data_IF_428873324886
#
_entry.id   IF_428873324886
#
_cell.length_a   1.000
_cell.length_b   1.000
_cell.length_c   1.000
_cell.angle_alpha   90.00
_cell.angle_beta   90.00
_cell.angle_gamma   90.00
#
_symmetry.space_group_name_H-M   'P 1'
#
loop_
_entity.id
_entity.type
_entity.pdbx_description
1 polymer ?
#
# COMPACT_ATOMS: atom_id res chain seq x y z
N UNK A 1 -3.63 -22.63 -6.71
CA UNK A 1 -4.87 -22.71 -5.80
C UNK A 1 -4.69 -21.43 -4.59
N UNK A 2 -3.64 -21.68 -3.26
CA UNK A 2 -3.58 -20.39 -2.49
C UNK A 2 -3.65 -19.45 -3.07
N UNK A 3 -2.66 -18.54 -3.96
CA UNK A 3 -2.81 -17.19 -4.82
C UNK A 3 -4.75 -16.86 -4.98
N UNK A 4 -5.25 -17.85 -5.50
CA UNK A 4 -6.66 -17.56 -6.06
C UNK A 4 -7.28 -17.08 -4.86
N UNK A 5 -7.54 -18.09 -3.94
CA UNK A 5 -8.46 -17.75 -2.64
C UNK A 5 -7.63 -16.35 -1.92
N UNK A 6 -6.46 -16.38 -1.77
CA UNK A 6 -6.40 -15.51 -0.86
C UNK A 6 -6.96 -13.89 -1.86
N UNK A 7 -6.70 -14.43 -3.00
CA UNK A 7 -7.65 -13.01 -4.41
C UNK A 7 -9.41 -12.77 -4.05
N UNK A 8 -9.46 -14.22 -3.58
CA UNK A 8 -10.99 -14.14 -3.24
C UNK A 8 -11.24 -13.94 -2.35
N UNK A 9 -10.96 -14.26 -0.53
CA UNK A 9 -10.83 -13.49 0.36
C UNK A 9 -11.33 -12.01 0.76
N UNK A 10 -9.77 -11.33 -0.11
CA UNK A 10 -9.17 -9.95 0.06
C UNK A 10 -10.74 -9.20 -0.50
N UNK A 11 -11.30 -9.63 -1.78
CA UNK A 11 -12.18 -9.08 -2.66
C UNK A 11 -13.95 -9.52 -2.09
N UNK A 12 -13.99 -10.52 -1.25
CA UNK A 12 -15.17 -10.44 -0.44
C UNK A 12 -15.15 -9.86 1.10
N UNK A 13 -13.95 -9.25 1.23
CA UNK A 13 -13.77 -8.87 2.37
C UNK A 13 -13.62 -9.63 3.52
N UNK A 14 -13.63 -10.70 3.46
CA UNK A 14 -13.26 -12.29 5.19
C UNK A 14 -11.90 -11.61 4.96
N UNK A 15 -11.01 -11.33 4.32
CA UNK A 15 -9.72 -10.83 5.39
C UNK A 15 -9.36 -9.49 4.63
N UNK A 16 -9.12 -8.19 5.38
CA UNK A 16 -7.66 -7.50 5.01
C UNK A 16 -6.41 -7.55 4.62
N UNK A 17 -6.19 -6.45 3.77
CA UNK A 17 -4.62 -6.90 3.02
C UNK A 17 -3.83 -6.65 4.50
N UNK A 18 -3.75 -5.94 5.07
CA UNK A 18 -2.93 -6.14 6.17
C UNK A 18 -2.49 -7.24 7.27
N UNK A 19 -3.73 -8.21 7.41
CA UNK A 19 -3.86 -9.67 7.31
C UNK A 19 -3.18 -10.26 7.01
N UNK A 20 -3.29 -10.07 5.37
CA UNK A 20 -2.52 -11.01 4.66
C UNK A 20 -0.95 -11.07 4.30
N UNK A 21 -0.78 -9.70 4.78
CA UNK A 21 0.78 -9.16 5.03
C UNK A 21 1.10 -10.00 6.30
N UNK A 22 1.08 -10.03 7.14
CA UNK A 22 1.30 -9.95 8.62
C UNK A 22 1.47 -11.93 8.33
N UNK A 23 0.30 -12.57 7.88
CA UNK A 23 0.66 -13.76 7.63
C UNK A 23 1.40 -14.20 6.88
N UNK A 24 1.80 -13.56 5.20
CA UNK A 24 3.25 -14.04 5.06
C UNK A 24 4.61 -14.26 5.74
N UNK A 25 4.59 -13.27 6.60
CA UNK A 25 5.41 -13.23 7.49
C UNK A 25 5.69 -13.97 8.44
N UNK A 26 4.66 -14.80 8.91
CA UNK A 26 4.28 -15.72 10.59
C UNK A 26 5.06 -16.72 10.20
N UNK A 27 5.42 -17.07 11.17
CA UNK A 27 5.99 -18.56 11.50
C UNK A 27 5.55 -19.47 10.41
N UNK A 28 4.37 -20.08 10.39
CA UNK A 28 3.58 -20.75 9.30
C UNK A 28 4.08 -21.05 8.11
N UNK A 29 4.86 -19.44 7.67
CA UNK A 29 5.35 -19.34 5.95
C UNK A 29 6.75 -19.02 6.01
N UNK A 30 7.09 -19.66 6.60
CA UNK A 30 8.92 -19.79 7.40
C UNK A 30 9.64 -20.23 6.33
N UNK A 31 8.80 -21.49 5.78
CA UNK A 31 9.65 -22.49 5.62
C UNK A 31 8.99 -22.22 3.49
N UNK A 32 7.85 -21.68 3.50
CA UNK A 32 7.65 -21.28 2.21
C UNK A 32 8.20 -20.33 2.03
N UNK A 33 8.90 -19.18 2.67
CA UNK A 33 9.35 -17.62 2.53
C UNK A 33 9.75 -17.44 0.94
N UNK A 34 10.54 -18.17 0.71
CA UNK A 34 11.82 -18.08 -0.48
C UNK A 34 10.87 -18.03 -1.77
N UNK A 35 9.60 -19.45 -1.99
CA UNK A 35 8.65 -19.89 -3.11
C UNK A 35 8.08 -18.71 -3.26
N UNK A 36 8.10 -18.21 -4.67
CA UNK A 36 7.59 -17.52 -5.92
C UNK A 36 6.36 -16.72 -5.35
N UNK A 37 5.50 -18.32 -5.26
CA UNK A 37 4.04 -17.64 -4.76
C UNK A 37 3.38 -16.77 -3.87
N UNK A 38 4.51 -16.61 -2.86
CA UNK A 38 4.59 -15.93 -1.59
C UNK A 38 4.62 -14.61 -2.18
N UNK A 39 5.14 -14.17 -2.73
CA UNK A 39 5.96 -12.98 -3.51
C UNK A 39 4.35 -12.74 -4.38
N UNK A 40 4.19 -13.29 -4.85
CA UNK A 40 3.04 -13.14 -5.72
C UNK A 40 1.74 -12.91 -5.23
N UNK A 41 1.42 -13.62 -4.08
CA UNK A 41 0.35 -13.24 -3.17
C UNK A 41 0.31 -11.59 -2.76
N UNK A 42 1.92 -11.49 -2.02
CA UNK A 42 2.16 -10.23 -1.31
C UNK A 42 1.60 -8.94 -2.59
N UNK A 43 2.35 -9.14 -3.71
CA UNK A 43 1.98 -7.81 -4.67
C UNK A 43 0.57 -7.93 -5.06
N UNK A 44 0.39 -9.40 -5.66
CA UNK A 44 -1.10 -9.30 -5.95
C UNK A 44 -2.08 -8.48 -4.91
N UNK A 45 -1.52 -8.78 -3.52
CA UNK A 45 -2.26 -7.65 -2.21
C UNK A 45 -2.22 -6.42 -2.43
N UNK A 46 -0.91 -6.07 -2.87
CA UNK A 46 -0.54 -4.42 -2.52
C UNK A 46 -0.94 -3.82 -3.87
N UNK A 47 -1.16 -4.76 -5.23
CA UNK A 47 -1.79 -3.98 -6.27
C UNK A 47 -3.04 -3.78 -6.30
N UNK A 48 -4.04 -4.40 -5.18
CA UNK A 48 -5.41 -4.62 -5.03
C UNK A 48 -5.71 -3.08 -4.45
N UNK A 49 -4.66 -2.85 -3.06
CA UNK A 49 -4.90 -2.05 -2.12
C UNK A 49 -4.75 -0.96 -3.43
N UNK A 50 -3.69 -0.80 -3.86
CA UNK A 50 -3.23 0.53 -4.99
C UNK A 50 -4.85 0.91 -5.92
N UNK A 51 -5.19 -0.38 -6.62
CA UNK A 51 -6.02 -0.32 -7.37
C UNK A 51 -7.45 0.48 -6.78
N UNK A 52 -8.00 -0.15 -5.43
CA UNK A 52 -8.54 0.59 -5.12
C UNK A 52 -8.63 1.85 -4.49
N UNK A 53 -7.44 2.38 -3.85
CA UNK A 53 -7.33 4.10 -3.87
C UNK A 53 -7.78 4.73 -5.00
N UNK A 54 -7.24 4.16 -6.49
CA UNK A 54 -7.05 4.68 -7.34
C UNK A 54 -8.89 5.17 -8.16
N UNK A 55 -8.84 3.44 -7.95
CA UNK A 55 -10.63 4.01 -8.18
C UNK A 55 -11.33 4.93 -7.45
N UNK A 56 -11.49 4.88 -6.16
CA UNK A 56 -11.84 5.63 -5.21
C UNK A 56 -11.83 7.35 -5.61
N UNK A 57 -10.03 7.84 -6.05
CA UNK A 57 -9.58 8.82 -6.55
C UNK A 57 -10.69 9.25 -7.28
N UNK A 58 -10.79 8.53 -8.57
CA UNK A 58 -11.48 8.37 -9.95
C UNK A 58 -13.12 8.62 -9.52
N UNK A 59 -13.20 7.89 -8.96
CA UNK A 59 -14.87 8.03 -8.81
C UNK A 59 -15.47 9.92 -8.02
N UNK A 60 -14.72 10.00 -6.90
CA UNK A 60 -14.34 11.63 -6.21
C UNK A 60 -14.03 13.06 -7.19
N UNK A 61 -13.02 12.64 -8.41
CA UNK A 61 -12.71 13.23 -9.40
C UNK A 61 -13.75 13.38 -10.82
N UNK A 62 -15.30 12.75 -11.10
CA UNK A 62 -15.98 12.61 -11.66
C UNK A 62 -16.99 12.72 -10.67
N UNK A 63 -17.63 12.71 -9.44
CA UNK A 63 -18.81 13.38 -8.53
C UNK A 63 -17.98 15.07 -8.58
N UNK A 64 -17.09 15.44 -8.42
CA UNK A 64 -16.20 16.73 -7.84
C UNK A 64 -17.10 17.67 -9.49
N UNK A 65 -16.28 17.11 -11.02
CA UNK A 65 -16.57 17.25 -11.88
C UNK A 65 -17.89 17.96 -12.26
N UNK A 66 -19.37 17.08 -11.84
CA UNK A 66 -20.66 17.04 -11.94
C UNK A 66 -20.71 18.15 -11.02
N UNK A 67 -20.60 18.28 -9.98
CA UNK A 67 -21.17 19.45 -9.51
C UNK A 67 -20.68 20.71 -9.81
N UNK A 68 -18.95 20.68 -10.63
CA UNK A 68 -18.99 22.32 -10.83
C UNK A 68 -20.06 22.23 -12.24
N UNK A 69 -20.44 21.42 -12.81
CA UNK A 69 -20.57 21.81 -14.07
C UNK A 69 -22.37 22.37 -13.75
N UNK A 70 -23.20 21.37 -12.77
CA UNK A 70 -24.40 21.85 -12.68
C UNK A 70 -23.97 23.26 -11.88
N UNK A 71 -23.20 24.12 -11.11
CA UNK A 71 -23.20 24.98 -10.15
C UNK A 71 -23.17 26.39 -11.50
N UNK A 72 -22.06 25.74 -12.84
CA UNK A 72 -22.17 26.63 -13.54
C UNK A 72 -23.65 27.09 -14.58
N UNK A 73 -24.38 25.70 -14.77
CA UNK A 73 -25.22 25.63 -15.47
C UNK A 73 -26.58 26.69 -14.91
N UNK A 74 -26.56 26.66 -13.43
CA UNK A 74 -27.31 27.42 -12.70
C UNK A 74 -27.39 28.59 -12.56
N UNK A 75 -26.30 29.40 -13.19
CA UNK A 75 -25.94 30.43 -13.47
C UNK A 75 -26.58 31.11 -14.56
N UNK A 76 -26.77 30.34 -15.45
CA UNK A 76 -27.12 31.03 -16.78
C UNK A 76 -28.65 30.85 -17.26
N UNK A 77 -29.50 29.68 -16.34
CA UNK A 77 -30.71 29.85 -17.12
C UNK A 77 -31.98 29.67 -15.58
N UNK A 78 -32.59 31.08 -15.43
CA UNK A 78 -33.57 31.55 -14.24
C UNK A 78 -35.17 30.20 -14.59
N UNK A 79 -35.00 29.17 -15.58
CA UNK A 79 -36.24 28.41 -15.68
C UNK A 79 -36.61 27.41 -14.25
N UNK A 80 -37.43 27.55 -14.34
CA UNK A 80 -38.70 26.63 -13.00
C UNK A 80 -38.67 25.03 -13.25
N UNK A 81 -38.32 24.29 -14.37
CA UNK A 81 -37.71 22.88 -15.02
C UNK A 81 -36.64 22.34 -14.35
N UNK A 82 -35.54 23.51 -13.77
CA UNK A 82 -34.15 23.34 -13.36
C UNK A 82 -34.01 22.63 -11.83
N UNK A 83 -35.11 22.43 -11.38
CA UNK A 83 -35.71 21.71 -10.15
C UNK A 83 -35.11 20.31 -9.99
N UNK A 84 -35.81 19.66 -10.87
CA UNK A 84 -35.86 18.33 -11.11
C UNK A 84 -34.40 17.73 -11.44
N UNK A 85 -33.27 18.41 -12.41
CA UNK A 85 -32.46 18.21 -12.50
C UNK A 85 -31.12 18.31 -11.28
N UNK A 86 -31.46 19.23 -10.49
CA UNK A 86 -31.00 19.58 -9.05
C UNK A 86 -30.65 18.39 -8.24
N UNK A 87 -31.65 17.89 -8.41
CA UNK A 87 -32.48 16.39 -7.06
C UNK A 87 -31.09 15.69 -7.61
N UNK A 88 -30.47 15.42 -8.78
CA UNK A 88 -29.47 14.25 -9.34
C UNK A 88 -28.42 14.63 -9.25
N UNK A 89 -27.70 16.24 -8.65
CA UNK A 89 -26.45 16.83 -7.94
C UNK A 89 -26.19 16.55 -7.20
N UNK A 90 -24.86 15.87 -7.11
CA UNK A 90 -24.20 14.97 -6.08
C UNK A 90 -24.02 15.87 -4.84
N UNK A 91 -24.78 16.02 -3.86
CA UNK A 91 -25.16 16.89 -2.35
C UNK A 91 -23.53 16.85 -1.96
N UNK A 92 -23.25 17.69 -1.81
CA UNK A 92 -22.40 18.31 -0.82
C UNK A 92 -21.88 17.55 0.23
N UNK A 93 -22.94 16.54 0.79
CA UNK A 93 -22.74 15.29 2.09
C UNK A 93 -22.52 14.29 1.55
N UNK A 94 -22.60 14.09 -0.11
CA UNK A 94 -22.26 12.83 -0.88
C UNK A 94 -20.64 13.01 -0.95
N UNK A 95 -20.27 14.20 -1.43
CA UNK A 95 -18.82 14.25 -2.15
C UNK A 95 -17.62 14.13 -0.81
N UNK A 96 -18.41 15.33 0.39
CA UNK A 96 -17.52 14.51 1.84
C UNK A 96 -17.69 13.41 2.11
N UNK A 97 -18.60 12.41 2.39
CA UNK A 97 -18.75 10.68 2.10
C UNK A 97 -17.62 10.30 1.85
N UNK A 98 -17.31 10.37 0.35
CA UNK A 98 -16.32 9.94 -0.31
C UNK A 98 -15.04 10.42 -0.45
N UNK A 99 -15.02 11.78 0.31
CA UNK A 99 -13.45 12.64 0.71
C UNK A 99 -13.10 11.34 2.07
N UNK A 100 -14.23 11.33 3.13
CA UNK A 100 -14.15 10.71 4.17
C UNK A 100 -13.42 8.71 3.38
N UNK A 101 -14.24 8.55 2.42
CA UNK A 101 -13.61 6.97 2.22
C UNK A 101 -12.02 6.76 1.78
N UNK A 102 -12.26 8.00 0.92
CA UNK A 102 -10.26 8.20 0.46
C UNK A 102 -9.55 8.81 1.38
N UNK A 103 -9.34 9.25 2.38
CA UNK A 103 -8.58 9.26 3.62
C UNK A 103 -8.22 8.28 4.25
N UNK A 104 -9.63 7.57 4.50
CA UNK A 104 -9.60 5.57 5.33
C UNK A 104 -8.89 4.69 4.03
N UNK A 105 -9.17 5.11 3.22
CA UNK A 105 -8.70 3.83 2.33
C UNK A 105 -6.92 4.61 1.96
N UNK A 106 -6.32 5.64 1.71
CA UNK A 106 -5.34 6.02 1.68
C UNK A 106 -4.58 5.57 3.35
N UNK A 107 -5.24 5.66 4.18
CA UNK A 107 -4.66 5.72 5.88
C UNK A 107 -4.83 3.62 5.39
N UNK A 108 -5.36 2.92 5.01
CA UNK A 108 -5.41 1.50 4.86
C UNK A 108 -4.31 1.23 4.01
N UNK A 109 -3.89 1.89 2.90
CA UNK A 109 -2.69 1.82 1.92
C UNK A 109 -1.54 2.03 2.42
N UNK A 110 -1.33 3.17 3.01
CA UNK A 110 -0.13 3.48 3.78
C UNK A 110 -0.13 2.66 4.83
N UNK A 111 -0.70 2.45 5.75
CA UNK A 111 -0.71 1.13 7.21
C UNK A 111 -0.60 -0.09 6.72
N UNK A 112 -0.59 -0.41 5.38
CA UNK A 112 0.02 -2.14 4.33
C UNK A 112 0.77 -1.92 4.08
N UNK A 113 1.86 -0.56 3.48
CA UNK A 113 3.52 -0.76 3.37
C UNK A 113 3.91 -0.63 4.96
N UNK A 114 3.86 -0.10 5.88
CA UNK A 114 4.18 -0.09 7.19
C UNK A 114 4.48 -0.85 7.51
N UNK A 115 3.65 -1.87 7.58
CA UNK A 115 3.40 -3.16 8.29
C UNK A 115 4.20 -4.03 7.41
N UNK A 116 4.31 -3.75 5.90
CA UNK A 116 5.58 -4.59 5.14
C UNK A 116 6.66 -4.42 5.40
N UNK A 117 7.41 -3.29 5.85
CA UNK A 117 8.45 -2.81 5.85
C UNK A 117 8.63 -3.00 7.09
N UNK A 118 8.04 -2.86 8.48
CA UNK A 118 8.41 -3.14 9.74
C UNK A 118 8.73 -4.86 9.46
N UNK A 119 7.83 -5.39 8.93
CA UNK A 119 8.16 -6.93 9.13
C UNK A 119 9.51 -7.19 8.29
N UNK A 120 9.64 -6.96 7.85
CA UNK A 120 11.19 -6.79 6.41
C UNK A 120 12.42 -6.66 7.21
N UNK A 121 12.00 -5.33 8.29
CA UNK A 121 12.98 -4.95 8.91
C UNK A 121 12.78 -6.28 10.09
N UNK A 122 12.06 -6.08 10.79
CA UNK A 122 12.43 -7.50 12.11
C UNK A 122 12.75 -8.96 11.62
N UNK A 123 12.53 -9.51 10.56
CA UNK A 123 12.95 -10.78 9.61
C UNK A 123 14.73 -10.10 9.37
N UNK A 124 14.68 -9.20 8.75
CA UNK A 124 16.69 -8.84 8.65
C UNK A 124 17.50 -8.87 9.72
N UNK A 125 16.68 -7.81 10.71
CA UNK A 125 17.48 -7.47 11.96
C UNK A 125 17.85 -8.54 12.86
N UNK A 126 16.64 -9.50 13.19
CA UNK A 126 16.90 -10.76 13.51
C UNK A 126 17.67 -11.85 12.99
N UNK A 127 18.02 -11.69 11.95
CA UNK A 127 19.01 -12.81 11.25
C UNK A 127 19.93 -12.36 11.35
N UNK A 128 20.46 -10.84 11.09
CA UNK A 128 21.82 -9.88 11.27
C UNK A 128 22.50 -10.57 12.61
N UNK A 129 21.59 -10.07 13.59
CA UNK A 129 21.95 -10.42 14.95
C UNK A 129 22.25 -12.06 15.07
N UNK A 130 21.67 -12.82 14.68
CA UNK A 130 21.92 -14.21 14.80
C UNK A 130 22.81 -14.43 13.85
N UNK A 131 23.44 -14.32 13.20
CA UNK A 131 24.70 -14.07 12.32
C UNK A 131 25.79 -13.41 13.09
N UNK A 132 25.41 -12.24 13.63
CA UNK A 132 26.39 -11.51 14.73
C UNK A 132 27.03 -12.49 15.92
N UNK A 133 25.45 -12.78 16.42
CA UNK A 133 25.82 -13.94 17.54
C UNK A 133 26.58 -15.27 17.64
N UNK A 134 26.35 -15.77 16.14
CA UNK A 134 26.78 -17.30 15.77
C UNK A 134 28.07 -17.27 15.15
N UNK A 135 28.74 -16.13 15.10
CA UNK A 135 29.71 -15.46 14.14
C UNK A 135 29.60 -16.38 12.53
N UNK A 136 28.77 -16.59 11.95
CA UNK A 136 28.19 -16.87 10.98
C UNK A 136 28.09 -16.23 9.78
N UNK A 137 28.27 -16.79 8.24
CA UNK A 137 27.94 -15.41 7.33
C UNK A 137 26.57 -15.15 7.16
N UNK A 138 26.58 -13.81 7.53
CA UNK A 138 25.07 -13.34 7.39
C UNK A 138 24.39 -13.61 5.51
N UNK A 139 25.15 -13.34 4.65
CA UNK A 139 25.03 -13.59 3.14
C UNK A 139 24.79 -15.33 3.11
N UNK A 140 23.74 -15.36 3.40
CA UNK A 140 22.98 -17.15 3.25
C UNK A 140 22.01 -16.56 2.04
N UNK A 141 21.91 -17.63 1.58
CA UNK A 141 20.88 -17.53 0.48
C UNK A 141 19.28 -17.28 0.80
N UNK A 142 18.67 -17.64 1.93
CA UNK A 142 17.93 -16.78 2.50
C UNK A 142 17.67 -15.46 2.76
N UNK A 143 18.77 -14.77 3.19
CA UNK A 143 19.11 -13.56 3.40
C UNK A 143 19.26 -12.61 2.04
N UNK A 144 19.79 -13.00 1.08
CA UNK A 144 20.13 -12.59 -0.29
C UNK A 144 18.37 -12.34 -0.97
N UNK A 145 17.44 -13.67 -0.99
CA UNK A 145 16.15 -13.71 -0.87
C UNK A 145 15.45 -12.39 -0.13
N UNK A 146 15.43 -12.59 1.09
CA UNK A 146 14.92 -11.54 1.58
C UNK A 146 14.82 -9.98 0.94
N UNK A 147 16.27 -9.65 1.35
CA UNK A 147 16.84 -8.35 0.77
C UNK A 147 16.35 -7.89 -0.80
N UNK A 148 16.40 -8.70 -1.30
CA UNK A 148 15.86 -8.72 -3.19
C UNK A 148 14.28 -8.27 -3.17
N UNK A 149 13.90 -9.24 -2.03
CA UNK A 149 12.58 -8.97 -2.26
C UNK A 149 11.81 -7.41 -1.39
N UNK A 150 12.53 -6.83 -0.49
CA UNK A 150 12.52 -6.03 0.03
C UNK A 150 12.42 -4.56 -1.16
N UNK A 151 13.93 -5.09 -1.95
CA UNK A 151 14.27 -3.85 -2.81
C UNK A 151 12.95 -4.34 -4.06
N UNK A 152 12.52 -5.23 -4.38
CA UNK A 152 11.22 -5.26 -5.26
C UNK A 152 10.39 -4.46 -4.76
N UNK A 153 10.01 -4.29 -3.41
CA UNK A 153 8.60 -3.28 -3.36
C UNK A 153 8.91 -2.62 -3.61
N UNK A 154 10.25 -1.65 -3.35
CA UNK A 154 10.83 -0.27 -3.32
C UNK A 154 10.24 -0.33 -4.96
N UNK A 155 11.13 -0.83 -5.56
CA UNK A 155 11.34 -0.77 -6.91
C UNK A 155 9.27 -0.98 -8.14
N UNK A 156 8.64 -1.85 -7.31
CA UNK A 156 7.54 -1.90 -8.47
C UNK A 156 6.13 -0.75 -7.89
N UNK A 157 6.54 -0.39 -6.66
CA UNK A 157 5.31 -0.06 -5.86
C UNK A 157 6.03 1.56 -5.65
N UNK A 158 6.76 2.29 -6.39
CA UNK A 158 7.87 3.29 -6.38
C UNK A 158 6.71 4.60 -5.98
N UNK A 159 5.99 4.80 -7.04
CA UNK A 159 4.94 5.92 -7.09
C UNK A 159 4.23 6.13 -5.59
N UNK A 160 3.88 4.81 -5.49
CA UNK A 160 2.86 5.15 -3.84
C UNK A 160 3.95 4.99 -2.61
N UNK A 161 5.08 4.38 -2.59
CA UNK A 161 5.96 4.65 -1.57
C UNK A 161 6.83 5.51 -1.53
N UNK A 162 6.75 6.52 -2.47
CA UNK A 162 7.52 8.12 -2.28
C UNK A 162 6.31 8.61 -1.79
N UNK A 163 4.63 8.82 -1.58
CA UNK A 163 3.97 9.57 -0.79
C UNK A 163 4.42 9.29 0.53
N UNK A 164 4.48 7.92 1.08
CA UNK A 164 4.46 7.89 1.93
C UNK A 164 5.90 7.86 2.66
N UNK A 165 7.09 8.65 1.77
CA UNK A 165 8.60 8.46 2.17
C UNK A 165 9.03 8.84 3.16
N UNK A 166 8.20 10.47 4.11
CA UNK A 166 8.60 10.79 5.16
C UNK A 166 8.25 10.32 6.55
N UNK A 167 7.04 9.61 6.40
CA UNK A 167 6.54 8.51 7.51
C UNK A 167 7.54 8.12 7.18
N UNK A 168 7.88 6.88 5.96
CA UNK A 168 8.69 5.58 6.27
C UNK A 168 10.27 6.20 7.32
N UNK A 169 10.61 7.08 6.58
CA UNK A 169 12.51 7.76 7.56
C UNK A 169 12.14 8.06 8.91
N UNK A 170 11.03 8.78 8.85
CA UNK A 170 11.05 9.20 10.79
C UNK A 170 10.74 7.74 11.51
N UNK A 171 10.11 6.88 11.10
CA UNK A 171 9.37 5.52 12.10
C UNK A 171 10.36 4.29 11.67
N UNK A 172 10.58 4.31 10.36
CA UNK A 172 10.98 2.70 10.07
C UNK A 172 12.81 2.47 10.11
N UNK A 173 13.15 3.73 8.76
CA UNK A 173 14.14 3.65 8.36
C UNK A 173 15.52 5.19 8.78
N UNK A 174 15.26 4.87 10.11
CA UNK A 174 15.93 5.20 11.15
C UNK A 174 17.69 5.05 11.34
N UNK A 175 18.36 6.29 11.51
CA UNK A 175 20.15 6.17 11.61
C UNK A 175 20.47 4.71 12.78
N UNK A 176 19.12 4.31 13.41
CA UNK A 176 19.71 3.07 14.92
C UNK A 176 19.81 2.04 13.68
N UNK A 177 19.05 1.67 12.35
CA UNK A 177 18.45 0.95 11.46
C UNK A 177 20.11 0.09 11.15
N UNK A 178 20.49 -1.46 11.15
CA UNK A 178 21.34 -1.82 10.46
C UNK A 178 22.04 -1.29 8.76
N UNK A 179 23.01 -0.69 9.06
CA UNK A 179 23.31 -0.38 7.35
C UNK A 179 23.59 -1.05 6.22
N UNK A 180 23.08 -2.06 6.29
CA UNK A 180 22.56 -3.07 4.71
C UNK A 180 21.55 -2.74 4.55
N UNK A 181 20.32 -2.85 5.63
CA UNK A 181 18.85 -2.66 5.97
C UNK A 181 18.93 -1.26 5.20
N UNK A 182 19.32 -0.51 5.59
CA UNK A 182 19.56 0.90 5.45
C UNK A 182 20.18 1.30 4.05
N UNK A 183 20.93 0.58 3.51
CA UNK A 183 21.60 0.63 2.08
C UNK A 183 20.59 0.47 1.22
N UNK A 184 19.54 -0.16 1.18
CA UNK A 184 18.61 -0.70 -0.02
C UNK A 184 17.56 0.74 0.22
N UNK A 185 17.44 1.62 1.21
CA UNK A 185 16.27 2.49 1.52
C UNK A 185 17.10 3.50 0.83
N UNK A 186 18.10 3.79 1.26
CA UNK A 186 19.03 4.97 0.29
C UNK A 186 18.93 4.64 -1.22
N UNK A 187 19.06 3.55 -1.19
CA UNK A 187 19.18 2.96 -3.09
C UNK A 187 17.87 3.65 -3.91
N UNK A 188 16.79 3.33 -2.96
CA UNK A 188 15.50 3.45 -3.43
C UNK A 188 15.12 5.26 -3.33
N UNK A 189 16.19 6.05 -2.66
CA UNK A 189 16.32 7.07 -2.56
C UNK A 189 17.00 7.76 -3.67
N UNK A 190 17.86 7.13 -4.53
CA UNK A 190 18.74 7.59 -5.37
C UNK A 190 18.34 7.45 -6.80
N UNK A 191 17.38 6.50 -6.97
CA UNK A 191 16.25 6.20 -7.85
C UNK A 191 15.18 6.76 -7.77
N UNK A 192 14.60 7.57 -6.70
CA UNK A 192 12.88 7.84 -6.70
C UNK A 192 13.26 9.89 -6.51
N UNK A 193 14.49 9.90 -6.67
CA UNK A 193 15.07 11.51 -6.71
C UNK A 193 15.07 11.86 -8.24
#
# INVERSE_FOLDING_TARGET
>A
MMGVLVDKMIRMQVVDCASVAKWIFSPNMADDFTRLYVWEIMHSTIRKMNKHVIKIEAELGEMRSKAQVSEKKSEDEEDDLMNTYNIFAPNQDDLQRMQDQLETANGEQKKLFLIIFQRFIMILSDHLVRCDAGHTNFNTPWYRNAIQRLQEIFLLHKDTVKKYMSTMENLLFTMDLDTRILSVFKQFLSVAN
#
